data_IF_264405533000
#
_entry.id   IF_264405533000
#
_cell.length_a   1.000
_cell.length_b   1.000
_cell.length_c   1.000
_cell.angle_alpha   90.00
_cell.angle_beta   90.00
_cell.angle_gamma   90.00
#
_symmetry.space_group_name_H-M   'P 1'
#
loop_
_entity.id
_entity.type
_entity.pdbx_description
1 polymer ?
#
# COMPACT_ATOMS: atom_id res chain seq x y z
N UNK A 1 0.39 -9.91 35.24
CA UNK A 1 0.75 -9.15 34.11
C UNK A 1 0.60 -9.99 33.03
N UNK A 2 0.17 -9.55 31.26
CA UNK A 2 0.08 -10.36 30.68
C UNK A 2 1.46 -10.83 29.68
N UNK A 3 1.37 -11.60 29.17
CA UNK A 3 2.97 -12.09 28.52
C UNK A 3 3.13 -11.06 27.56
N UNK A 4 1.46 -10.35 26.90
CA UNK A 4 1.76 -9.03 26.28
C UNK A 4 2.47 -8.10 26.29
N UNK A 5 1.88 -7.69 27.91
CA UNK A 5 2.63 -6.64 28.65
C UNK A 5 4.04 -7.14 29.03
N UNK A 6 4.74 -8.62 29.35
CA UNK A 6 5.81 -8.49 29.17
C UNK A 6 7.09 -8.44 27.93
N UNK A 7 6.41 -8.36 26.86
CA UNK A 7 7.13 -8.61 25.45
C UNK A 7 7.63 -6.84 25.61
N UNK A 8 5.89 -5.95 26.24
CA UNK A 8 6.07 -5.03 25.81
C UNK A 8 7.17 -4.10 26.64
N UNK A 9 7.32 -4.43 27.65
CA UNK A 9 8.43 -3.92 28.52
C UNK A 9 10.16 -4.16 28.63
N UNK A 10 10.28 -5.69 28.17
CA UNK A 10 11.50 -6.42 28.46
C UNK A 10 12.19 -7.16 27.13
N UNK A 11 11.61 -6.57 26.04
CA UNK A 11 12.28 -7.26 24.38
C UNK A 11 12.45 -8.63 24.23
N UNK A 12 11.80 -9.43 24.85
CA UNK A 12 11.48 -10.72 24.88
C UNK A 12 11.45 -10.78 23.49
N UNK A 13 12.02 -11.75 22.59
CA UNK A 13 11.39 -12.40 21.33
C UNK A 13 9.88 -12.84 21.48
N UNK A 14 8.94 -12.49 20.32
CA UNK A 14 7.17 -12.67 20.21
C UNK A 14 7.65 -14.50 19.91
N UNK A 15 7.44 -14.96 20.66
CA UNK A 15 7.86 -16.67 20.40
C UNK A 15 6.40 -16.37 19.16
N UNK A 16 6.35 -17.62 18.28
CA UNK A 16 4.94 -17.77 17.25
C UNK A 16 4.21 -18.11 18.56
N UNK A 17 3.97 -18.64 19.28
CA UNK A 17 2.96 -19.51 20.54
C UNK A 17 2.28 -18.43 20.84
N UNK A 18 3.00 -16.69 21.02
CA UNK A 18 1.80 -15.90 21.64
C UNK A 18 0.52 -15.08 20.26
N UNK A 19 0.59 -15.39 19.43
CA UNK A 19 -1.13 -15.71 18.91
C UNK A 19 -1.58 -17.09 18.32
N UNK A 20 -0.92 -18.04 18.93
CA UNK A 20 -1.23 -19.44 18.57
C UNK A 20 -1.55 -19.78 16.66
N UNK A 21 -0.41 -19.13 16.30
CA UNK A 21 -0.56 -18.90 14.86
C UNK A 21 0.66 -20.09 14.56
N UNK A 22 0.17 -21.06 13.42
CA UNK A 22 1.22 -22.01 13.17
C UNK A 22 1.51 -21.69 11.35
N UNK A 23 2.63 -21.67 10.76
CA UNK A 23 2.65 -21.50 9.50
C UNK A 23 2.00 -22.11 8.39
N UNK A 24 1.24 -22.75 9.62
CA UNK A 24 0.45 -24.22 8.16
C UNK A 24 -0.42 -23.51 7.77
N UNK A 25 -1.33 -22.21 9.00
CA UNK A 25 -2.59 -21.87 8.57
C UNK A 25 -2.50 -20.70 7.75
N UNK A 26 -1.58 -20.29 7.51
CA UNK A 26 -1.50 -19.07 6.14
C UNK A 26 -1.29 -20.13 5.26
N UNK A 27 -0.63 -20.91 5.03
CA UNK A 27 -0.29 -22.29 3.80
C UNK A 27 -2.03 -22.63 3.22
N UNK A 28 -2.73 -22.98 4.24
CA UNK A 28 -4.07 -23.44 3.75
C UNK A 28 -5.32 -22.58 3.56
N UNK A 29 -4.59 -21.02 3.67
CA UNK A 29 -5.75 -20.11 3.30
C UNK A 29 -5.65 -19.73 1.59
N UNK A 30 -6.52 -20.44 1.05
CA UNK A 30 -6.32 -19.89 -0.66
C UNK A 30 -6.53 -18.67 -1.01
N UNK A 31 -6.38 -17.24 -0.41
CA UNK A 31 -6.34 -16.21 -0.76
C UNK A 31 -5.10 -15.26 -0.02
N UNK A 32 -4.74 -16.42 0.45
CA UNK A 32 -2.41 -15.89 0.96
C UNK A 32 -1.72 -15.90 0.13
N UNK A 33 -0.78 -15.27 -0.30
CA UNK A 33 0.19 -15.49 -0.96
C UNK A 33 0.97 -14.41 0.00
N UNK A 34 2.66 -15.69 -0.28
CA UNK A 34 4.26 -15.24 0.54
C UNK A 34 4.83 -15.53 -0.57
N UNK A 35 6.35 -14.80 -0.75
CA UNK A 35 7.35 -15.44 -1.21
C UNK A 35 8.62 -15.89 0.00
N UNK A 36 8.90 -16.35 -0.20
CA UNK A 36 10.27 -16.87 0.40
C UNK A 36 11.29 -15.39 0.63
N UNK A 37 12.77 -15.17 1.56
CA UNK A 37 12.90 -14.41 1.59
C UNK A 37 14.11 -14.49 0.37
N UNK A 38 14.19 -13.46 -0.53
CA UNK A 38 15.14 -13.19 -1.65
C UNK A 38 16.00 -12.24 -1.15
N UNK A 39 16.93 -12.21 -1.94
CA UNK A 39 18.54 -11.22 -1.71
C UNK A 39 18.16 -9.98 -3.09
N UNK A 40 18.57 -8.55 -2.64
CA UNK A 40 18.86 -7.38 -3.28
C UNK A 40 20.82 -6.94 -2.77
N UNK A 41 21.16 -6.20 -3.44
CA UNK A 41 22.87 -5.49 -3.52
C UNK A 41 22.45 -4.86 -1.61
N UNK A 42 21.64 -4.82 -1.13
CA UNK A 42 21.89 -4.21 0.19
C UNK A 42 21.45 -4.88 1.29
N UNK A 43 20.68 -6.20 0.98
CA UNK A 43 20.45 -7.40 1.98
C UNK A 43 19.13 -7.91 1.98
N UNK A 44 18.27 -8.40 2.42
CA UNK A 44 17.11 -9.58 1.79
C UNK A 44 16.01 -8.72 1.71
N UNK A 45 14.70 -9.17 1.09
CA UNK A 45 13.49 -9.05 1.16
C UNK A 45 12.26 -9.88 1.31
N UNK A 46 11.59 -9.54 1.99
CA UNK A 46 10.30 -10.66 2.27
C UNK A 46 9.05 -9.98 1.78
N UNK A 47 7.71 -10.64 0.93
CA UNK A 47 6.90 -10.25 0.83
C UNK A 47 6.01 -11.21 0.96
N UNK A 48 4.60 -10.29 1.29
CA UNK A 48 3.46 -11.01 1.68
C UNK A 48 2.12 -10.37 0.98
N UNK A 49 0.81 -10.88 0.60
CA UNK A 49 -0.20 -10.36 0.06
C UNK A 49 -1.79 -11.11 0.70
N UNK A 50 -2.85 -10.77 1.32
CA UNK A 50 -3.90 -11.45 1.39
C UNK A 50 -4.96 -10.99 0.51
N UNK A 51 -5.66 -11.27 -0.24
CA UNK A 51 -7.04 -11.12 -0.81
C UNK A 51 -8.65 -10.89 0.37
N UNK A 52 -9.28 -10.65 0.34
CA UNK A 52 -10.02 -10.03 1.18
C UNK A 52 -11.24 -9.74 -0.15
N UNK A 53 -11.24 -8.89 -0.87
CA UNK A 53 -12.34 -8.39 -1.64
C UNK A 53 -12.62 -9.30 -2.96
N UNK A 54 -13.79 -9.43 -4.08
CA UNK A 54 -13.92 -10.26 -4.49
C UNK A 54 -12.50 -10.62 -5.57
N UNK A 55 -11.88 -9.41 -5.85
CA UNK A 55 -10.81 -9.68 -6.82
C UNK A 55 -9.71 -8.45 -5.98
N UNK A 56 -8.48 -8.96 -5.94
CA UNK A 56 -7.72 -8.45 -5.30
C UNK A 56 -7.38 -7.33 -6.20
N UNK A 57 -7.64 -6.02 -5.21
CA UNK A 57 -7.66 -4.42 -5.55
C UNK A 57 -6.19 -4.24 -5.32
N UNK A 58 -5.69 -4.53 -4.41
CA UNK A 58 -4.18 -4.34 -3.82
C UNK A 58 -3.09 -5.06 -4.75
N UNK A 59 -1.65 -4.49 -5.53
CA UNK A 59 -0.95 -4.92 -6.44
C UNK A 59 0.36 -4.30 -5.86
N UNK A 60 1.30 -5.12 -5.99
CA UNK A 60 2.55 -5.02 -6.33
C UNK A 60 3.82 -5.60 -6.94
N UNK A 61 4.80 -4.82 -6.64
CA UNK A 61 6.02 -5.35 -6.98
C UNK A 61 6.97 -5.08 -6.48
N UNK A 62 8.54 -5.85 -6.73
CA UNK A 62 9.90 -5.86 -6.26
C UNK A 62 10.59 -6.06 -7.40
N UNK A 63 11.37 -4.85 -7.80
CA UNK A 63 12.66 -4.91 -8.64
C UNK A 63 13.98 -4.88 -8.69
N UNK A 64 14.96 -5.98 -8.75
CA UNK A 64 16.07 -5.83 -7.87
C UNK A 64 16.97 -5.74 -8.84
N UNK A 65 17.66 -4.53 -8.97
CA UNK A 65 19.68 -4.56 -9.70
C UNK A 65 20.28 -4.89 -9.27
N UNK A 66 21.38 -3.67 -10.01
CA UNK A 66 23.08 -4.65 -9.74
C UNK A 66 23.50 -3.69 -8.47
N UNK A 67 22.79 -2.30 -8.64
CA UNK A 67 22.92 -1.15 -7.26
C UNK A 67 21.36 -0.63 -7.14
N UNK A 68 20.65 -1.02 -7.27
CA UNK A 68 19.18 -0.90 -7.20
C UNK A 68 18.23 -1.67 -6.90
N UNK A 69 17.19 -1.11 -5.79
CA UNK A 69 15.97 -2.40 -5.30
C UNK A 69 14.87 -0.77 -5.64
N UNK A 70 13.60 -1.36 -6.70
CA UNK A 70 12.15 -1.16 -6.66
C UNK A 70 11.48 -1.54 -6.09
N UNK A 71 10.44 -1.05 -5.28
CA UNK A 71 9.43 -1.36 -4.14
C UNK A 71 8.59 -0.58 -4.83
N UNK A 72 7.12 -0.77 -5.21
CA UNK A 72 5.79 -0.54 -5.55
C UNK A 72 5.01 -0.75 -4.89
N UNK A 73 3.90 -0.61 -4.00
CA UNK A 73 2.33 -0.82 -3.57
C UNK A 73 1.15 0.20 -3.93
N UNK A 74 0.59 -0.54 -4.45
CA UNK A 74 -0.70 0.14 -5.26
C UNK A 74 -2.36 -0.04 -4.99
N UNK A 75 -2.92 0.74 -3.88
CA UNK A 75 -3.72 0.31 -3.14
C UNK A 75 -5.47 0.29 -3.93
N UNK A 76 -5.33 -0.87 -5.02
CA UNK A 76 -6.75 -0.05 -5.58
C UNK A 76 -7.89 -0.19 -4.98
N UNK A 77 -8.80 0.86 -5.41
CA UNK A 77 -10.61 1.43 -5.02
C UNK A 77 -11.51 1.37 -5.80
N UNK A 78 -12.72 0.68 -5.97
CA UNK A 78 -13.74 0.46 -6.80
C UNK A 78 -13.32 -0.65 -7.75
N UNK A 79 -12.58 -1.43 -7.98
CA UNK A 79 -11.47 -1.75 -8.84
C UNK A 79 -10.07 -1.72 -8.96
N UNK A 80 -9.44 -2.76 -9.81
CA UNK A 80 -7.82 -3.20 -9.84
C UNK A 80 -7.52 -2.25 -11.24
N UNK A 81 -8.42 -1.65 -12.01
CA UNK A 81 -7.66 -1.20 -13.10
C UNK A 81 -6.93 0.10 -13.09
N UNK A 82 -6.42 0.84 -11.92
CA UNK A 82 -5.98 2.06 -12.06
C UNK A 82 -4.55 1.01 -11.40
N UNK A 83 -4.78 0.44 -10.07
CA UNK A 83 -3.24 -1.02 -10.02
C UNK A 83 -2.66 -1.16 -10.58
N UNK A 84 -3.65 -2.18 -11.72
CA UNK A 84 -2.35 -2.57 -12.75
C UNK A 84 -2.45 -1.73 -13.76
N UNK A 85 -2.59 -0.86 -14.14
CA UNK A 85 -1.90 0.35 -14.77
C UNK A 85 -0.69 0.62 -14.35
N UNK A 86 -0.72 1.47 -13.23
CA UNK A 86 0.49 2.39 -12.33
C UNK A 86 1.64 0.31 -12.10
N UNK A 87 1.57 -0.30 -11.83
CA UNK A 87 2.38 -1.49 -12.00
C UNK A 87 3.16 -1.41 -13.63
N UNK A 88 2.08 -1.64 -14.28
CA UNK A 88 2.56 -1.94 -15.64
C UNK A 88 3.42 -0.73 -16.02
N UNK A 89 3.86 0.61 -15.67
CA UNK A 89 3.81 1.49 -16.15
C UNK A 89 4.95 2.24 -15.83
N UNK A 90 4.69 2.93 -14.35
CA UNK A 90 5.36 3.26 -13.51
C UNK A 90 6.84 2.78 -13.10
N UNK A 91 7.57 1.82 -13.52
CA UNK A 91 9.03 1.39 -13.21
C UNK A 91 9.32 2.22 -14.37
N UNK A 92 9.01 1.52 -15.63
CA UNK A 92 9.49 1.68 -16.91
C UNK A 92 9.64 3.25 -16.91
N UNK A 93 8.94 4.13 -16.40
CA UNK A 93 8.90 5.54 -16.63
C UNK A 93 9.93 5.97 -15.65
N UNK A 94 10.10 5.61 -14.39
CA UNK A 94 10.71 5.86 -13.72
C UNK A 94 12.47 5.91 -14.33
N UNK A 95 12.33 4.31 -14.84
CA UNK A 95 13.51 4.21 -15.47
C UNK A 95 13.93 4.91 -16.44
N UNK A 96 13.09 5.25 -17.60
CA UNK A 96 13.55 6.51 -18.28
C UNK A 96 13.63 7.85 -18.06
N UNK A 97 13.40 8.48 -16.89
CA UNK A 97 13.40 9.75 -16.42
C UNK A 97 14.77 9.39 -15.68
N UNK A 98 15.10 8.76 -14.82
CA UNK A 98 16.41 8.24 -14.76
C UNK A 98 17.63 8.23 -15.41
N UNK A 99 17.61 7.57 -16.85
CA UNK A 99 18.39 8.16 -18.24
C UNK A 99 18.43 9.21 -18.81
N UNK A 100 17.49 9.60 -18.66
CA UNK A 100 17.08 11.13 -19.38
C UNK A 100 17.74 11.51 -18.84
N UNK A 101 17.71 11.42 -16.92
CA UNK A 101 18.79 12.37 -16.28
C UNK A 101 20.20 12.12 -16.30
N UNK A 102 21.10 11.63 -16.70
CA UNK A 102 21.95 10.92 -17.01
C UNK A 102 22.73 9.77 -16.15
N UNK A 103 21.77 8.75 -15.98
CA UNK A 103 21.59 8.06 -14.67
C UNK A 103 21.74 8.04 -13.57
N UNK A 104 21.00 9.68 -13.47
CA UNK A 104 21.20 10.47 -11.96
C UNK A 104 19.41 10.00 -11.34
N UNK A 105 19.33 9.22 -10.32
CA UNK A 105 17.91 9.15 -9.80
C UNK A 105 17.94 11.19 -8.80
N UNK A 106 16.95 11.59 -8.91
CA UNK A 106 16.51 13.03 -7.93
C UNK A 106 15.22 13.34 -7.52
N UNK A 107 14.71 13.60 -6.35
CA UNK A 107 13.39 13.86 -6.15
C UNK A 107 12.72 14.64 -7.02
N UNK A 108 12.54 15.64 -7.74
CA UNK A 108 11.81 15.70 -8.71
C UNK A 108 11.83 14.71 -9.94
N UNK A 109 12.65 13.99 -10.49
CA UNK A 109 11.87 12.33 -11.18
C UNK A 109 10.67 11.84 -10.45
N UNK A 110 10.78 11.76 -9.13
CA UNK A 110 9.44 11.44 -8.49
C UNK A 110 8.54 11.97 -8.80
N UNK A 111 8.26 13.30 -9.08
CA UNK A 111 7.23 13.88 -9.12
C UNK A 111 6.54 14.06 -10.47
N UNK A 112 7.57 13.89 -11.55
CA UNK A 112 7.10 14.00 -13.03
C UNK A 112 6.69 12.31 -13.04
N UNK A 113 7.08 11.31 -12.77
CA UNK A 113 7.14 9.97 -13.19
C UNK A 113 5.08 9.57 -12.47
N UNK A 114 4.71 10.17 -11.13
CA UNK A 114 3.61 10.49 -10.65
C UNK A 114 2.78 10.91 -11.48
N UNK A 115 3.09 12.43 -12.04
CA UNK A 115 1.88 13.02 -12.98
C UNK A 115 1.81 12.36 -13.94
N UNK A 116 2.91 12.23 -15.17
CA UNK A 116 3.18 11.06 -16.11
C UNK A 116 1.93 9.98 -16.26
N UNK A 117 1.99 9.49 -14.70
CA UNK A 117 1.26 8.05 -14.76
C UNK A 117 -0.19 8.42 -14.42
N UNK A 118 -0.36 9.71 -13.55
CA UNK A 118 -1.68 10.36 -13.86
C UNK A 118 -2.24 10.41 -15.13
N UNK A 119 -1.48 11.21 -15.81
CA UNK A 119 -1.85 12.00 -17.26
C UNK A 119 -2.27 10.84 -18.00
N UNK A 120 -1.28 10.24 -18.18
CA UNK A 120 -1.68 8.78 -18.74
C UNK A 120 -2.81 7.00 -18.78
N UNK A 121 -3.06 7.04 -17.05
CA UNK A 121 -3.92 6.85 -16.83
C UNK A 121 -5.37 7.42 -16.68
N UNK A 122 -5.60 8.62 -16.69
CA UNK A 122 -6.48 9.66 -17.24
C UNK A 122 -6.76 9.52 -18.75
N UNK A 123 -6.09 9.51 -19.73
CA UNK A 123 -6.33 9.48 -21.20
C UNK A 123 -6.47 7.95 -21.25
N UNK A 124 -6.12 6.78 -20.63
CA UNK A 124 -6.23 5.40 -20.63
C UNK A 124 -8.02 5.69 -20.28
N UNK A 125 -8.52 6.13 -19.38
CA UNK A 125 -9.64 6.33 -18.57
C UNK A 125 -11.00 7.17 -19.64
N UNK A 126 -10.57 8.00 -19.89
CA UNK A 126 -11.43 9.07 -21.76
C UNK A 126 -11.17 7.93 -22.10
N UNK A 127 -10.25 7.04 -23.35
CA UNK A 127 -10.41 6.23 -24.23
C UNK A 127 -11.05 5.00 -24.06
N UNK A 128 -11.28 4.53 -23.18
CA UNK A 128 -12.15 3.59 -22.47
C UNK A 128 -13.65 4.01 -22.46
N UNK A 129 -13.88 5.15 -21.75
CA UNK A 129 -15.55 5.84 -21.99
C UNK A 129 -15.50 6.09 -23.71
N UNK A 130 -15.08 6.96 -24.39
CA UNK A 130 -15.49 7.05 -25.53
C UNK A 130 -15.11 6.16 -26.45
N UNK A 131 -14.75 5.16 -26.41
CA UNK A 131 -14.51 4.30 -27.53
C UNK A 131 -15.27 2.93 -27.23
N UNK A 132 -15.26 2.52 -25.77
CA UNK A 132 -15.72 1.29 -25.33
C UNK A 132 -16.90 1.26 -24.43
N UNK A 133 -17.12 2.39 -24.35
CA UNK A 133 -18.46 3.56 -23.55
C UNK A 133 -18.88 2.39 -21.75
N UNK A 134 -16.74 2.32 -21.43
CA UNK A 134 -16.67 1.57 -20.30
C UNK A 134 -16.82 3.02 -18.70
N UNK A 135 -17.95 3.73 -19.20
CA UNK A 135 -17.87 4.77 -18.30
C UNK A 135 -16.89 4.34 -16.30
N UNK A 136 -17.13 3.65 -16.04
CA UNK A 136 -16.50 2.82 -14.88
C UNK A 136 -15.04 3.10 -14.49
N UNK A 137 -14.13 2.95 -15.57
CA UNK A 137 -13.33 3.50 -15.61
C UNK A 137 -12.71 4.80 -15.26
N UNK A 138 -13.68 5.41 -14.62
CA UNK A 138 -13.74 6.95 -14.86
C UNK A 138 -13.73 7.48 -13.03
N UNK A 139 -14.53 6.09 -12.54
CA UNK A 139 -14.58 5.69 -11.20
C UNK A 139 -13.77 5.05 -10.66
N UNK A 140 -12.84 4.15 -11.00
CA UNK A 140 -11.67 4.03 -10.44
C UNK A 140 -10.53 4.41 -10.07
N UNK A 141 -9.78 3.69 -8.71
CA UNK A 141 -8.61 4.71 -8.54
C UNK A 141 -7.70 4.08 -7.55
N UNK A 142 -6.49 4.21 -7.61
CA UNK A 142 -5.47 3.27 -6.71
C UNK A 142 -4.34 4.45 -6.09
N UNK A 143 -4.44 4.40 -4.76
CA UNK A 143 -3.18 4.50 -4.05
C UNK A 143 -1.36 4.24 -4.68
N UNK A 144 -0.62 5.09 -4.71
CA UNK A 144 0.63 4.62 -5.29
C UNK A 144 1.72 5.12 -4.19
N UNK A 145 2.58 3.78 -3.50
CA UNK A 145 3.32 3.85 -2.65
C UNK A 145 4.98 3.83 -3.55
N UNK A 146 6.10 4.71 -4.19
CA UNK A 146 6.57 3.72 -4.66
C UNK A 146 8.21 4.00 -3.65
N UNK A 147 9.20 3.43 -4.11
CA UNK A 147 10.34 3.69 -3.36
C UNK A 147 11.38 3.01 -3.75
N UNK A 148 12.60 3.30 -4.36
CA UNK A 148 13.82 3.20 -5.45
C UNK A 148 14.42 2.85 -4.51
N UNK A 149 15.69 2.12 -3.90
CA UNK A 149 17.02 2.35 -3.08
C UNK A 149 18.39 2.48 -4.73
N UNK A 150 18.37 3.33 -4.84
CA UNK A 150 19.92 3.96 -6.06
C UNK A 150 21.07 4.38 -5.32
N UNK A 151 21.93 3.15 -5.35
CA UNK A 151 23.23 3.14 -5.57
C UNK A 151 23.66 3.96 -4.04
N UNK A 152 22.29 3.50 -2.90
CA UNK A 152 22.79 3.60 -1.50
C UNK A 152 21.94 4.89 -0.45
N UNK A 153 21.22 5.51 -2.06
CA UNK A 153 20.02 6.89 -1.49
C UNK A 153 18.52 5.95 -1.87
N UNK A 154 18.07 6.27 -1.08
CA UNK A 154 16.67 5.52 -0.82
C UNK A 154 15.64 7.11 -1.56
N UNK A 155 15.09 7.14 -2.37
CA UNK A 155 14.00 7.82 -2.80
C UNK A 155 12.26 7.59 -2.99
N UNK A 156 11.40 7.91 -2.49
CA UNK A 156 10.21 7.71 -1.78
C UNK A 156 8.76 9.05 -2.39
N UNK A 157 8.04 7.93 -2.92
CA UNK A 157 6.52 9.10 -3.02
C UNK A 157 5.62 8.09 -2.96
N UNK A 158 4.84 9.18 -2.56
CA UNK A 158 3.19 8.45 -1.61
C UNK A 158 2.04 9.02 -2.23
N UNK A 159 1.49 8.86 -2.98
CA UNK A 159 0.17 8.82 -3.27
C UNK A 159 -0.91 8.17 -2.75
N UNK A 160 -2.12 8.83 -1.40
CA UNK A 160 -3.07 8.09 -0.41
C UNK A 160 -2.26 7.70 0.81
N UNK A 161 -2.76 6.19 1.02
CA UNK A 161 -2.57 5.92 2.77
C UNK A 161 -1.82 4.65 2.88
N UNK A 162 -0.91 4.35 2.08
CA UNK A 162 -0.21 3.43 1.94
C UNK A 162 1.26 3.75 3.14
N UNK A 163 2.05 3.44 3.76
CA UNK A 163 2.54 3.76 4.60
C UNK A 163 4.31 2.94 4.29
N UNK A 164 5.47 3.70 4.90
CA UNK A 164 6.84 3.55 4.77
C UNK A 164 7.09 4.01 6.50
N UNK A 165 7.47 2.88 6.64
CA UNK A 165 8.16 3.06 8.27
C UNK A 165 9.77 1.98 8.01
N UNK A 166 10.45 3.16 8.51
CA UNK A 166 11.68 2.29 8.88
C UNK A 166 12.62 2.13 10.50
N UNK A 167 12.62 1.31 10.17
CA UNK A 167 13.21 0.84 11.50
C UNK A 167 14.56 1.01 11.39
N UNK A 168 15.53 1.75 12.56
CA UNK A 168 17.00 2.17 12.90
C UNK A 168 17.70 1.61 14.00
N UNK A 169 18.61 1.11 14.43
CA UNK A 169 19.09 1.29 15.40
C UNK A 169 19.71 2.44 16.16
N UNK A 170 20.08 3.23 16.62
CA UNK A 170 20.39 4.29 17.63
C UNK A 170 20.96 3.83 19.13
N UNK A 171 21.60 4.74 19.54
CA UNK A 171 22.46 4.36 20.76
C UNK A 171 24.26 3.24 20.64
N UNK A 172 24.69 3.40 21.88
CA UNK A 172 26.37 2.96 21.71
C UNK A 172 26.14 1.95 22.12
N UNK A 173 27.05 0.42 21.67
CA UNK A 173 27.58 -0.67 21.78
C UNK A 173 25.78 -1.82 22.08
N UNK A 174 25.72 -1.82 23.00
CA UNK A 174 24.66 -3.05 23.73
C UNK A 174 23.97 -2.49 23.89
N UNK A 175 23.90 -1.26 24.30
CA UNK A 175 22.21 -0.22 24.31
C UNK A 175 21.89 0.26 23.19
N UNK A 176 22.05 -0.03 22.11
CA UNK A 176 21.43 -0.10 20.35
C UNK A 176 19.41 -0.16 20.74
N UNK A 177 19.03 0.79 20.54
CA UNK A 177 17.38 0.61 20.39
C UNK A 177 16.72 0.71 19.61
N UNK A 178 15.69 0.01 19.04
CA UNK A 178 14.67 0.18 18.07
C UNK A 178 14.22 1.69 17.84
N UNK A 179 14.66 2.23 16.98
CA UNK A 179 14.25 3.93 16.57
C UNK A 179 12.99 3.44 15.01
N UNK A 180 11.67 4.02 15.73
CA UNK A 180 10.69 3.65 14.21
C UNK A 180 10.68 4.83 13.66
N UNK A 181 10.43 5.01 12.80
CA UNK A 181 10.36 6.60 12.09
C UNK A 181 9.65 6.13 10.59
N UNK A 182 7.78 6.72 10.68
CA UNK A 182 6.84 6.79 9.13
C UNK A 182 8.07 7.79 8.30
N UNK A 183 8.09 7.43 7.11
CA UNK A 183 9.23 8.07 6.17
C UNK A 183 8.35 9.77 5.61
N UNK A 184 7.11 8.80 5.23
CA UNK A 184 6.28 9.93 4.25
C UNK A 184 4.77 9.86 5.15
N UNK A 185 4.34 11.36 4.72
CA UNK A 185 2.92 11.39 4.93
C UNK A 185 1.72 10.83 4.37
N UNK A 186 0.59 10.47 5.20
CA UNK A 186 -0.09 9.75 4.40
C UNK A 186 -1.65 10.38 4.19
N UNK A 187 -2.20 10.09 3.37
CA UNK A 187 -3.07 11.48 2.60
C UNK A 187 -4.47 10.53 3.43
N UNK A 188 -5.07 10.29 4.44
CA UNK A 188 -6.13 9.51 4.92
C UNK A 188 -7.13 10.34 5.56
N UNK A 189 -8.00 10.44 5.65
CA UNK A 189 -9.23 11.38 5.55
C UNK A 189 -9.00 11.45 7.18
N UNK A 190 -8.24 9.93 7.81
CA UNK A 190 -8.47 10.26 9.08
C UNK A 190 -7.57 10.92 10.32
N UNK A 191 -6.20 11.53 9.19
CA UNK A 191 -5.17 12.68 9.58
C UNK A 191 -5.96 13.87 9.47
N UNK A 192 -5.39 14.53 10.89
CA UNK A 192 -6.05 16.00 11.05
C UNK A 192 -5.72 17.12 10.43
N UNK A 193 -3.97 16.99 9.50
CA UNK A 193 -3.50 18.00 8.95
C UNK A 193 -4.23 17.67 7.28
N UNK A 194 -4.31 16.19 7.03
CA UNK A 194 -5.21 16.20 5.89
C UNK A 194 -6.79 17.21 5.49
N UNK A 195 -7.21 16.84 7.01
CA UNK A 195 -8.68 17.45 7.22
C UNK A 195 -8.53 18.96 7.48
N UNK A 196 -7.48 19.67 7.93
CA UNK A 196 -7.40 20.87 7.56
C UNK A 196 -6.84 21.53 6.38
N UNK A 197 -5.87 20.38 5.91
CA UNK A 197 -5.79 20.88 3.68
C UNK A 197 -6.80 20.81 2.98
N UNK A 198 -8.13 20.06 2.92
CA UNK A 198 -9.28 19.57 2.54
C UNK A 198 -10.16 20.95 3.05
N UNK A 199 -9.93 21.63 4.03
CA UNK A 199 -11.13 22.88 4.69
C UNK A 199 -10.39 24.19 4.23
N UNK A 200 -9.00 23.91 3.52
CA UNK A 200 -8.60 25.38 3.30
C UNK A 200 -8.75 25.14 1.34
N UNK A 201 -8.55 24.24 0.92
CA UNK A 201 -8.51 23.97 -0.44
C UNK A 201 -10.35 24.13 -1.01
N UNK A 202 -11.34 23.84 -0.20
CA UNK A 202 -12.60 23.67 0.02
C UNK A 202 -13.85 25.12 1.32
N UNK A 203 -13.05 26.36 1.15
CA UNK A 203 -13.66 26.71 2.37
C UNK A 203 -15.24 26.99 2.27
N UNK A 204 -15.54 26.79 0.82
CA UNK A 204 -17.03 27.00 0.67
C UNK A 204 -17.47 25.66 0.92
N UNK A 205 -16.94 25.12 1.53
CA UNK A 205 -17.69 23.21 1.82
C UNK A 205 -17.38 22.66 3.02
N UNK A 206 -18.88 22.93 3.67
CA UNK A 206 -18.97 22.65 5.21
C UNK A 206 -18.76 20.78 5.13
N UNK A 207 -18.89 20.31 3.82
CA UNK A 207 -19.48 19.14 3.71
C UNK A 207 -18.51 17.93 2.98
N UNK A 208 -16.90 18.94 2.69
CA UNK A 208 -16.08 18.23 2.41
C UNK A 208 -15.81 16.66 2.23
N UNK A 209 -15.28 16.59 3.62
CA UNK A 209 -15.18 15.48 4.40
C UNK A 209 -16.44 15.32 5.45
N UNK A 210 -16.94 14.37 5.79
CA UNK A 210 -18.29 13.08 6.90
C UNK A 210 -17.69 11.66 7.29
N UNK A 211 -18.04 12.34 8.25
CA UNK A 211 -17.83 10.60 9.19
C UNK A 211 -18.93 9.83 8.71
N UNK A 212 -18.92 8.57 8.49
CA UNK A 212 -19.43 7.85 7.57
C UNK A 212 -19.58 6.53 8.88
N UNK A 213 -21.58 6.32 9.56
CA UNK A 213 -21.74 4.80 10.24
C UNK A 213 -21.52 3.96 9.39
N UNK A 214 -20.35 2.70 9.70
CA UNK A 214 -20.71 1.58 8.94
C UNK A 214 -22.18 1.38 9.25
N UNK A 215 -23.42 0.54 8.45
CA UNK A 215 -24.47 0.22 8.91
C UNK A 215 -24.08 -1.13 9.14
N UNK A 216 -24.44 -2.01 10.66
CA UNK A 216 -24.28 -3.83 10.09
C UNK A 216 -25.43 -3.69 11.00
N UNK A 217 -26.67 -4.09 10.29
CA UNK A 217 -28.00 -4.59 10.39
C UNK A 217 -27.79 -5.67 11.50
N UNK A 218 -27.01 -6.43 11.64
CA UNK A 218 -27.36 -7.26 12.68
C UNK A 218 -27.11 -7.42 13.56
N UNK A 219 -25.68 -6.55 14.13
CA UNK A 219 -25.62 -6.97 15.54
C UNK A 219 -25.38 -5.47 16.18
N UNK A 220 -26.63 -4.87 17.01
CA UNK A 220 -26.68 -3.81 17.52
C UNK A 220 -26.18 -3.43 18.58
N UNK A 221 -24.69 -4.47 19.16
CA UNK A 221 -23.92 -4.16 20.28
C UNK A 221 -22.40 -4.64 19.45
N UNK A 222 -22.06 -4.54 18.52
CA UNK A 222 -20.31 -4.45 18.22
C UNK A 222 -20.58 -3.43 17.37
N UNK A 223 -19.01 -2.52 17.81
CA UNK A 223 -18.40 -1.41 17.72
C UNK A 223 -18.88 -0.53 16.33
N UNK A 224 -19.65 0.23 16.32
CA UNK A 224 -19.81 1.01 14.66
C UNK A 224 -18.78 1.07 14.29
N UNK A 225 -18.34 1.02 13.36
CA UNK A 225 -16.84 1.20 12.50
C UNK A 225 -17.35 2.74 12.19
N UNK A 226 -16.62 3.89 12.21
CA UNK A 226 -17.03 5.36 11.49
C UNK A 226 -15.58 5.40 10.81
N UNK A 227 -15.87 6.11 9.68
CA UNK A 227 -14.82 6.17 8.69
C UNK A 227 -15.13 7.69 8.39
N UNK A 228 -13.99 8.57 8.46
CA UNK A 228 -13.82 9.67 7.80
C UNK A 228 -13.86 9.92 6.47
N UNK A 229 -14.69 10.09 5.25
CA UNK A 229 -14.46 10.01 3.70
C UNK A 229 -15.11 11.35 3.51
N UNK A 230 -14.12 11.69 1.92
CA UNK A 230 -14.28 12.56 1.03
C UNK A 230 -15.84 12.49 0.32
N UNK A 231 -16.79 13.55 0.74
CA UNK A 231 -18.16 13.35 0.13
C UNK A 231 -19.17 12.16 0.14
N UNK A 232 -18.61 10.92 1.31
CA UNK A 232 -19.10 10.07 2.11
C UNK A 232 -18.94 8.97 0.52
N UNK A 233 -17.25 8.83 0.06
CA UNK A 233 -17.46 8.86 -0.99
C UNK A 233 -15.48 7.29 -0.62
N UNK A 234 -14.99 8.46 -0.03
CA UNK A 234 -13.61 7.46 -0.01
C UNK A 234 -12.54 8.17 0.98
N UNK A 235 -12.22 7.28 1.55
CA UNK A 235 -11.36 7.55 2.56
C UNK A 235 -10.12 8.31 2.38
N UNK A 236 -9.18 8.90 1.30
CA UNK A 236 -8.38 9.36 0.86
C UNK A 236 -8.30 10.10 0.31
N UNK A 237 -7.25 11.54 0.52
CA UNK A 237 -7.84 13.00 -0.49
C UNK A 237 -6.46 13.08 -1.33
N UNK A 238 -5.59 11.91 -1.87
CA UNK A 238 -4.95 11.54 -2.95
C UNK A 238 -4.64 10.76 -3.58
N UNK A 239 -4.88 10.22 -4.85
CA UNK A 239 -4.86 8.72 -5.59
C UNK A 239 -4.91 9.21 -6.84
N UNK A 240 -4.07 8.01 -7.70
CA UNK A 240 -4.08 8.33 -9.12
C UNK A 240 -6.06 7.82 -9.44
N UNK A 241 -5.97 8.18 -10.78
CA UNK A 241 -7.55 7.97 -11.20
C UNK A 241 -8.28 8.44 -10.25
N UNK A 242 -9.88 7.98 -10.53
CA UNK A 242 -10.85 8.50 -9.95
C UNK A 242 -11.06 10.41 -10.48
N UNK A 243 -11.43 9.96 -12.09
CA UNK A 243 -11.40 10.98 -13.09
C UNK A 243 -12.77 12.16 -12.56
N UNK A 244 -13.72 11.34 -11.86
CA UNK A 244 -14.83 12.20 -11.71
C UNK A 244 -15.06 12.98 -10.75
N UNK A 245 -14.40 12.65 -9.45
CA UNK A 245 -13.97 13.44 -8.37
C UNK A 245 -12.83 14.21 -8.64
N UNK A 246 -11.98 14.14 -9.67
CA UNK A 246 -11.17 15.41 -10.14
C UNK A 246 -11.66 16.24 -10.97
N UNK A 247 -12.90 16.53 -11.68
CA UNK A 247 -13.67 16.56 -12.77
C UNK A 247 -13.10 16.91 -14.11
N UNK A 248 -12.40 15.62 -14.28
CA UNK A 248 -11.79 15.88 -15.50
C UNK A 248 -12.44 15.89 -16.30
N UNK A 249 -12.27 16.82 -17.50
CA UNK A 249 -13.31 17.24 -18.99
C UNK A 249 -14.01 16.09 -19.18
N UNK A 250 -14.19 15.01 -20.00
CA UNK A 250 -14.97 13.39 -20.42
C UNK A 250 -16.00 12.85 -19.42
N UNK A 251 -15.86 13.51 -18.14
CA UNK A 251 -16.78 13.01 -17.18
C UNK A 251 -17.89 13.99 -16.58
N UNK A 252 -17.61 15.08 -17.13
CA UNK A 252 -18.81 16.23 -17.49
C UNK A 252 -19.67 16.19 -18.42
N UNK A 253 -19.14 15.37 -19.76
CA UNK A 253 -20.22 14.79 -20.60
C UNK A 253 -21.98 14.05 -20.00
N UNK A 254 -22.61 14.87 -20.62
CA UNK A 254 -24.35 13.77 -20.55
C UNK A 254 -24.33 12.71 -20.58
N UNK A 255 -23.70 11.83 -21.64
CA UNK A 255 -23.20 10.84 -21.76
C UNK A 255 -22.70 9.89 -20.86
N UNK A 256 -21.71 10.67 -20.02
CA UNK A 256 -21.14 10.16 -18.66
C UNK A 256 -22.37 9.55 -17.55
N UNK A 257 -22.22 8.10 -17.42
CA UNK A 257 -23.65 8.08 -16.28
C UNK A 257 -22.73 7.49 -15.32
N UNK A 258 -23.16 8.58 -14.16
CA UNK A 258 -22.50 8.15 -12.59
C UNK A 258 -23.66 6.97 -11.55
N UNK A 259 -23.37 5.64 -11.21
CA UNK A 259 -23.72 4.86 -10.63
C UNK A 259 -24.59 5.81 -9.37
N UNK A 260 -25.90 5.22 -8.86
CA UNK A 260 -26.89 6.29 -7.81
C UNK A 260 -25.18 6.16 -6.42
N UNK A 261 -24.98 4.92 -5.85
CA UNK A 261 -24.07 5.06 -4.80
C UNK A 261 -22.35 5.92 -5.16
N UNK A 262 -22.58 6.39 -6.60
CA UNK A 262 -21.00 6.86 -6.97
C UNK A 262 -21.12 8.22 -6.91
N UNK A 263 -22.45 8.78 -6.29
CA UNK A 263 -22.79 10.41 -7.15
C UNK A 263 -22.33 11.36 -5.69
N UNK A 264 -21.41 12.21 -6.07
CA UNK A 264 -21.47 13.38 -5.06
C UNK A 264 -22.82 13.87 -4.89
N UNK A 265 -23.37 13.81 -3.80
CA UNK A 265 -24.76 14.38 -3.58
C UNK A 265 -24.56 16.39 -3.64
N UNK A 266 -23.75 16.78 -2.94
CA UNK A 266 -23.68 18.18 -3.23
C UNK A 266 -22.72 18.83 -4.47
N UNK A 267 -23.43 19.16 -5.33
CA UNK A 267 -22.40 20.09 -6.49
C UNK A 267 -21.09 20.46 -5.72
N UNK A 268 -19.95 20.35 -6.34
CA UNK A 268 -18.80 20.57 -6.61
C UNK A 268 -18.19 21.87 -7.68
N UNK A 269 -17.12 22.26 -7.39
CA UNK A 269 -17.15 23.13 -8.50
C UNK A 269 -15.38 23.04 -8.97
N UNK A 270 -14.60 22.61 -7.93
CA UNK A 270 -13.13 22.15 -7.89
C UNK A 270 -13.28 20.68 -8.02
N UNK A 271 -11.50 20.47 -8.32
CA UNK A 271 -11.26 18.93 -7.62
C UNK A 271 -11.47 18.19 -6.39
N UNK A 272 -11.80 17.47 -6.18
CA UNK A 272 -11.88 16.93 -4.48
C UNK A 272 -10.88 15.91 -4.15
N UNK A 273 -10.04 15.41 -5.30
CA UNK A 273 -8.73 14.49 -5.14
C UNK A 273 -7.53 15.28 -6.16
N UNK A 274 -6.11 14.62 -5.24
CA UNK A 274 -4.99 15.49 -6.00
C UNK A 274 -4.22 14.01 -6.24
N UNK A 275 -3.57 13.88 -7.18
CA UNK A 275 -2.59 12.73 -7.99
C UNK A 275 -1.37 13.58 -6.71
N UNK A 276 -1.06 14.55 -6.14
CA UNK A 276 0.33 14.70 -6.34
C UNK A 276 0.72 14.32 -4.99
N UNK A 277 2.28 13.74 -5.13
CA UNK A 277 2.87 12.64 -4.37
C UNK A 277 3.52 13.67 -3.26
N UNK A 278 3.57 13.09 -2.12
CA UNK A 278 4.32 13.53 -0.87
C UNK A 278 5.62 12.54 -1.70
N UNK A 279 7.10 13.41 -1.56
CA UNK A 279 8.08 12.76 -1.32
C UNK A 279 9.25 12.89 -0.40
N UNK A 280 9.92 11.73 -0.58
CA UNK A 280 11.02 11.70 0.89
C UNK A 280 12.32 11.26 0.30
N UNK A 281 13.61 11.82 0.58
CA UNK A 281 14.79 10.89 -0.23
C UNK A 281 16.11 11.29 0.92
N UNK A 282 16.59 10.28 1.30
CA UNK A 282 17.80 10.17 2.25
C UNK A 282 18.55 9.38 1.86
N UNK A 283 20.67 9.71 2.09
CA UNK A 283 20.94 8.92 2.17
C UNK A 283 20.37 7.86 3.22
N UNK A 284 21.21 6.16 2.93
CA UNK A 284 20.80 5.23 3.59
C UNK A 284 22.15 5.45 5.00
N UNK A 285 21.92 4.90 5.75
CA UNK A 285 23.49 5.19 6.62
C UNK A 285 23.03 3.44 7.73
N UNK A 286 24.50 3.48 8.14
CA UNK A 286 24.69 2.36 8.63
C UNK A 286 23.70 2.03 9.69
N UNK A 287 22.95 2.69 10.44
CA UNK A 287 21.82 2.63 11.74
C UNK A 287 20.71 2.04 11.11
N UNK A 288 20.53 2.23 9.90
CA UNK A 288 19.12 1.68 9.06
C UNK A 288 18.82 0.02 8.91
N UNK A 289 17.71 -0.18 9.50
CA UNK A 289 17.86 -1.99 9.48
C UNK A 289 17.40 -2.42 8.30
N UNK A 290 15.69 -1.60 8.59
CA UNK A 290 14.85 -2.31 7.22
C UNK A 290 13.81 -1.09 7.48
N UNK A 291 13.13 -1.67 6.09
CA UNK A 291 11.87 -0.62 5.97
C UNK A 291 10.85 -1.82 5.58
N UNK A 292 9.78 -1.39 6.32
CA UNK A 292 8.22 -1.76 6.07
C UNK A 292 7.50 -1.41 5.51
N UNK A 293 7.01 -1.67 4.13
CA UNK A 293 5.76 -0.81 3.33
C UNK A 293 4.46 -1.62 3.37
N UNK A 294 3.97 -1.55 3.50
CA UNK A 294 2.19 -1.46 3.80
C UNK A 294 1.16 -1.15 2.89
N UNK A 295 0.20 -1.74 2.30
CA UNK A 295 -1.07 -1.35 1.83
C UNK A 295 -2.43 -0.57 3.03
N UNK A 296 -3.30 0.36 2.81
CA UNK A 296 -4.23 0.44 3.87
C UNK A 296 -4.48 0.02 4.61
N UNK A 297 -5.25 -1.59 4.10
CA UNK A 297 -5.56 -2.88 4.93
C UNK A 297 -4.71 -3.67 5.59
N UNK A 298 -3.51 -3.25 5.71
CA UNK A 298 -2.20 -3.87 6.45
C UNK A 298 -2.22 -2.98 7.66
N UNK A 299 -2.15 -1.92 7.70
CA UNK A 299 -1.88 -0.51 8.44
C UNK A 299 -3.21 0.27 9.17
N UNK A 300 -4.49 -0.32 8.78
CA UNK A 300 -5.83 -0.27 9.62
C UNK A 300 -5.73 -0.90 10.53
N UNK A 301 -4.86 -2.12 10.55
CA UNK A 301 -5.15 -3.05 11.46
C UNK A 301 -3.36 -3.14 12.94
N UNK A 302 -2.19 -2.31 11.94
CA UNK A 302 -1.14 -2.15 12.81
C UNK A 302 -0.40 -1.32 12.49
N UNK A 303 -0.31 -0.82 14.04
CA UNK A 303 1.22 0.46 14.48
C UNK A 303 2.05 0.12 13.52
N UNK A 304 2.66 1.03 13.99
CA UNK A 304 4.49 1.44 13.07
C UNK A 304 5.36 0.68 14.30
N UNK A 305 4.98 0.65 15.51
CA UNK A 305 5.87 0.64 16.52
C UNK A 305 5.75 -1.36 16.59
N UNK A 306 4.80 -1.95 16.59
CA UNK A 306 4.46 -3.25 16.57
C UNK A 306 4.65 -3.95 15.57
N UNK A 307 5.05 -3.03 14.17
CA UNK A 307 5.41 -3.84 13.05
C UNK A 307 6.54 -4.00 13.01
N UNK A 308 7.18 -2.68 13.01
CA UNK A 308 8.60 -2.83 13.69
C UNK A 308 9.58 -3.75 14.39
N UNK A 309 8.23 -3.37 15.91
CA UNK A 309 9.18 -4.62 16.91
C UNK A 309 8.90 -6.29 16.63
N UNK A 310 8.41 -6.44 15.50
CA UNK A 310 7.77 -7.95 15.20
C UNK A 310 8.99 -7.85 14.47
N UNK A 311 9.52 -7.28 13.18
CA UNK A 311 10.64 -7.57 12.28
C UNK A 311 11.79 -7.00 12.87
N UNK A 312 12.23 -6.83 14.05
CA UNK A 312 13.07 -7.01 14.86
C UNK A 312 13.59 -7.55 15.62
N UNK A 313 12.20 -8.49 16.00
CA UNK A 313 12.66 -9.70 16.98
C UNK A 313 12.36 -11.19 16.60
N UNK A 314 11.88 -11.27 15.35
CA UNK A 314 11.88 -12.46 14.29
C UNK A 314 12.71 -12.81 13.77
N UNK A 315 12.79 -14.18 13.26
CA UNK A 315 13.60 -14.56 12.10
C UNK A 315 13.45 -13.49 10.60
N UNK A 316 14.15 -13.19 9.72
CA UNK A 316 13.68 -12.98 8.57
C UNK A 316 12.65 -13.50 7.34
N UNK A 317 13.23 -15.14 7.72
CA UNK A 317 12.26 -15.82 7.16
C UNK A 317 10.98 -15.63 7.25
N UNK A 318 9.92 -15.71 6.24
CA UNK A 318 8.84 -15.42 6.16
C UNK A 318 8.54 -14.27 7.13
N UNK A 319 9.15 -13.09 7.15
CA UNK A 319 8.57 -11.85 8.12
C UNK A 319 7.40 -11.33 7.63
N UNK A 320 7.37 -10.90 6.32
CA UNK A 320 6.19 -10.84 5.99
C UNK A 320 5.14 -11.11 5.94
N UNK A 321 4.86 -12.42 5.51
CA UNK A 321 4.30 -13.83 5.98
C UNK A 321 3.38 -13.67 7.67
N UNK A 322 4.56 -13.70 8.66
CA UNK A 322 3.73 -12.98 10.07
C UNK A 322 3.25 -12.04 10.01
N UNK A 323 3.57 -10.81 9.35
CA UNK A 323 2.83 -9.19 9.41
C UNK A 323 1.64 -9.19 8.95
N UNK A 324 1.24 -9.87 8.20
CA UNK A 324 0.24 -10.45 7.80
C UNK A 324 -0.63 -11.08 8.47
N UNK A 325 -0.10 -12.22 8.60
CA UNK A 325 -0.98 -13.33 10.01
C UNK A 325 -1.75 -12.44 11.34
N UNK A 326 -0.76 -11.64 11.63
CA UNK A 326 -0.99 -10.71 12.68
C UNK A 326 -1.81 -9.56 12.62
N UNK A 327 -1.51 -8.90 11.69
CA UNK A 327 -2.47 -7.95 10.87
C UNK A 327 -4.40 -8.61 10.89
N UNK A 328 -4.45 -9.79 10.42
CA UNK A 328 -5.42 -10.91 10.35
C UNK A 328 -6.25 -10.98 11.40
N UNK A 329 -5.51 -11.73 12.38
CA UNK A 329 -5.78 -12.20 13.43
C UNK A 329 -6.20 -10.76 14.48
N UNK A 330 -5.90 -9.26 14.41
CA UNK A 330 -5.86 -8.34 15.20
C UNK A 330 -7.56 -8.28 14.24
N UNK A 331 -7.64 -8.31 13.13
CA UNK A 331 -8.95 -7.90 12.49
C UNK A 331 -9.91 -9.18 13.34
N UNK A 332 -9.82 -10.17 13.01
CA UNK A 332 -10.59 -10.94 13.37
C UNK A 332 -11.03 -11.40 15.14
N UNK A 333 -9.77 -10.54 15.64
CA UNK A 333 -10.09 -10.48 17.50
C UNK A 333 -11.31 -9.34 17.80
N UNK A 334 -10.80 -7.90 16.96
CA UNK A 334 -11.32 -7.08 17.11
C UNK A 334 -13.17 -7.30 17.00
N UNK A 335 -13.29 -8.34 15.93
CA UNK A 335 -14.56 -8.72 15.80
C UNK A 335 -14.97 -10.21 16.46
N UNK A 336 -14.30 -10.44 17.59
CA UNK A 336 -14.51 -11.27 18.02
C UNK A 336 -14.52 -13.10 17.63
N UNK A 337 -13.80 -13.11 16.60
CA UNK A 337 -13.14 -14.49 15.66
C UNK A 337 -11.72 -14.33 15.96
N UNK A 338 -10.99 -15.96 15.82
CA UNK A 338 -10.26 -16.17 15.84
C UNK A 338 -9.09 -16.37 13.94
N UNK A 339 -8.16 -16.55 13.98
CA UNK A 339 -7.52 -15.94 12.50
C UNK A 339 -8.38 -17.55 11.90
N UNK A 340 -8.29 -18.61 12.38
CA UNK A 340 -9.00 -20.07 11.90
C UNK A 340 -9.93 -19.36 11.21
N UNK A 341 -11.20 -19.20 11.64
CA UNK A 341 -11.92 -19.07 11.45
C UNK A 341 -12.50 -17.81 10.03
N UNK A 342 -11.39 -16.99 10.10
CA UNK A 342 -11.23 -15.81 9.10
C UNK A 342 -11.15 -16.46 7.52
N UNK A 343 -10.07 -17.17 7.78
CA UNK A 343 -9.57 -17.74 6.26
C UNK A 343 -10.29 -18.99 5.92
N UNK A 344 -11.06 -19.71 6.57
CA UNK A 344 -12.24 -20.05 5.87
C UNK A 344 -13.42 -19.45 5.51
N UNK A 345 -13.92 -17.87 5.88
CA UNK A 345 -14.61 -17.27 5.34
C UNK A 345 -14.46 -16.63 3.71
N UNK A 346 -15.78 -17.27 2.94
CA UNK A 346 -15.13 -16.11 1.43
C UNK A 346 -14.98 -15.02 1.35
N UNK A 347 -14.00 -14.90 0.24
CA UNK A 347 -13.94 -13.30 -0.45
C UNK A 347 -15.32 -12.78 -0.76
N UNK A 348 -15.24 -11.11 -0.47
CA UNK A 348 -16.30 -10.64 -0.92
C UNK A 348 -16.68 -10.90 -2.10
N UNK A 349 -18.03 -10.17 -2.52
CA UNK A 349 -18.92 -10.32 -3.69
C UNK A 349 -18.70 -9.26 -4.66
N UNK A 350 -18.20 -8.24 -3.96
CA UNK A 350 -18.00 -6.49 -4.50
C UNK A 350 -16.68 -5.93 -4.64
N UNK A 351 -16.25 -5.14 -4.83
CA UNK A 351 -15.06 -4.04 -4.81
C UNK A 351 -14.87 -3.15 -3.88
N UNK A 352 -14.06 -3.02 -3.58
CA UNK A 352 -13.94 -1.76 -2.37
C UNK A 352 -15.00 -0.82 -2.50
N UNK A 353 -15.15 -0.20 -1.05
CA UNK A 353 -16.28 0.96 -1.81
C UNK A 353 -17.46 0.13 -2.25
N UNK A 354 -17.38 -0.49 -2.09
CA UNK A 354 -19.25 -0.82 -2.15
C UNK A 354 -20.02 -0.78 -0.69
N UNK A 355 -20.39 -0.05 -0.37
CA UNK A 355 -21.24 0.30 0.85
C UNK A 355 -22.20 -0.56 1.14
N UNK A 356 -22.62 -1.67 0.44
CA UNK A 356 -23.72 -2.64 0.40
C UNK A 356 -23.25 -3.15 1.84
N UNK A 357 -24.37 -4.12 2.48
CA UNK A 357 -24.18 -4.90 3.77
C UNK A 357 -23.30 -5.53 4.14
N UNK A 358 -21.74 -4.98 4.64
CA UNK A 358 -20.83 -5.93 4.90
C UNK A 358 -21.15 -6.91 6.14
N UNK A 359 -21.27 -8.01 5.89
CA UNK A 359 -21.66 -8.60 6.94
C UNK A 359 -20.49 -9.94 7.80
N UNK A 360 -20.38 -10.50 8.61
CA UNK A 360 -19.49 -11.31 9.26
C UNK A 360 -19.36 -12.64 8.42
N UNK A 361 -20.03 -12.66 7.22
CA UNK A 361 -19.57 -14.09 6.45
C UNK A 361 -18.46 -14.08 5.09
N UNK A 362 -18.59 -12.59 5.07
CA UNK A 362 -17.34 -12.44 4.09
C UNK A 362 -16.23 -11.31 4.54
N UNK A 363 -14.97 -11.45 4.11
CA UNK A 363 -13.87 -11.44 4.53
C UNK A 363 -13.21 -9.92 4.78
N UNK A 364 -14.11 -8.79 3.86
CA UNK A 364 -14.36 -7.37 4.40
C UNK A 364 -14.51 -6.98 5.33
N UNK A 365 -15.66 -8.08 5.80
CA UNK A 365 -15.65 -7.49 7.65
C UNK A 365 -15.02 -7.40 8.17
N UNK A 366 -13.77 -8.17 8.29
CA UNK A 366 -12.83 -8.44 9.62
C UNK A 366 -11.42 -7.89 9.10
N UNK A 367 -10.68 -7.92 7.12
CA UNK A 367 -9.78 -6.91 7.23
C UNK A 367 -9.96 -6.26 5.64
N UNK A 368 -9.24 -5.25 4.95
CA UNK A 368 -9.21 -5.09 3.61
C UNK A 368 -8.71 -6.19 3.11
N UNK A 369 -8.15 -5.87 1.68
CA UNK A 369 -6.70 -6.31 1.06
C UNK A 369 -5.47 -5.78 1.78
N UNK A 370 -4.96 -7.12 1.99
CA UNK A 370 -3.70 -6.87 3.00
C UNK A 370 -2.31 -7.29 1.49
N UNK A 371 -1.38 -6.06 1.52
CA UNK A 371 0.09 -6.45 1.30
C UNK A 371 1.09 -5.48 2.21
N UNK A 372 2.09 -6.38 2.46
CA UNK A 372 2.80 -6.11 3.14
C UNK A 372 4.81 -6.16 2.40
N UNK A 373 5.45 -5.28 2.37
CA UNK A 373 7.14 -5.85 1.76
C UNK A 373 7.90 -5.49 3.43
N UNK A 374 8.64 -6.77 3.31
CA UNK A 374 9.80 -5.81 4.16
C UNK A 374 11.62 -6.21 3.39
N UNK A 375 11.95 -5.10 3.30
CA UNK A 375 13.01 -4.69 2.87
C UNK A 375 14.17 -4.32 3.96
N UNK A 376 15.28 -5.30 4.14
CA UNK A 376 16.22 -5.42 5.23
C UNK A 376 17.66 -4.48 4.31
N UNK A 377 17.99 -4.22 4.97
CA UNK A 377 19.58 -2.83 4.77
C UNK A 377 20.59 -3.11 5.51
N UNK A 378 21.18 -4.14 4.99
CA UNK A 378 22.43 -5.04 5.49
C UNK A 378 23.46 -4.30 5.07
N UNK A 379 24.62 -4.16 5.76
CA UNK A 379 26.08 -3.98 5.17
C UNK A 379 26.32 -4.71 4.07
N UNK A 380 26.47 -4.12 2.90
CA UNK A 380 26.68 -5.08 1.71
C UNK A 380 27.22 -6.56 2.06
N UNK A 381 26.51 -7.29 1.66
CA UNK A 381 26.60 -8.83 1.64
C UNK A 381 27.66 -9.21 0.56
N UNK A 382 28.74 -10.39 0.99
CA UNK A 382 30.12 -10.51 0.78
C UNK A 382 29.72 -10.83 -0.70
N UNK A 383 30.21 -9.63 -1.57
CA UNK A 383 30.86 -10.49 -3.17
C UNK A 383 29.44 -10.76 -4.10
N UNK A 384 28.70 -11.11 -3.72
CA UNK A 384 27.79 -11.80 -4.57
C UNK A 384 26.87 -10.62 -5.10
N UNK A 385 27.06 -10.44 -6.37
CA UNK A 385 25.91 -9.93 -6.98
C UNK A 385 24.45 -10.56 -6.96
N UNK A 386 23.27 -9.78 -6.36
CA UNK A 386 22.01 -10.26 -6.65
C UNK A 386 21.68 -10.66 -8.22
N UNK A 387 20.73 -11.58 -8.30
CA UNK A 387 20.16 -11.87 -9.28
C UNK A 387 19.31 -11.06 -10.23
N UNK A 388 19.16 -10.41 -11.64
CA UNK A 388 18.20 -9.23 -11.78
C UNK A 388 17.24 -9.86 -12.05
N UNK A 389 15.71 -9.90 -10.83
CA UNK A 389 14.57 -10.45 -11.09
C UNK A 389 13.37 -9.29 -10.11
N UNK A 390 12.28 -9.62 -10.86
CA UNK A 390 11.01 -9.22 -10.53
C UNK A 390 10.10 -9.93 -9.96
N UNK A 391 9.11 -9.93 -9.04
CA UNK A 391 8.53 -10.51 -8.10
C UNK A 391 7.04 -9.13 -8.08
N UNK A 392 5.86 -10.42 -8.10
CA UNK A 392 4.68 -9.05 -8.01
C UNK A 392 3.90 -10.28 -6.80
N UNK A 393 2.69 -9.34 -6.21
CA UNK A 393 1.63 -10.29 -5.33
C UNK A 393 1.07 -11.31 -6.31
N UNK A 394 0.96 -11.48 -6.99
CA UNK A 394 -0.15 -11.87 -7.77
C UNK A 394 1.05 -13.16 -8.40
N UNK A 395 1.90 -13.10 -8.83
CA UNK A 395 2.48 -14.19 -9.15
C UNK A 395 4.28 -13.75 -8.73
N UNK A 396 4.94 -14.97 -7.98
CA UNK A 396 6.78 -15.27 -7.76
C UNK A 396 7.14 -15.85 -9.39
N UNK A 397 6.72 -16.01 -9.68
CA UNK A 397 7.81 -16.46 -11.23
C UNK A 397 8.08 -15.78 -11.56
N UNK A 398 9.44 -15.92 -12.28
CA UNK A 398 10.93 -15.29 -12.98
C UNK A 398 9.91 -14.26 -13.63
N UNK A 399 9.61 -13.02 -13.75
CA UNK A 399 9.06 -12.07 -14.56
C UNK A 399 10.24 -11.47 -14.88
N UNK A 400 10.75 -10.74 -15.94
CA UNK A 400 12.23 -10.63 -17.19
C UNK A 400 12.26 -9.01 -16.25
N UNK A 401 12.78 -8.49 -15.47
CA UNK A 401 13.02 -7.22 -14.46
C UNK A 401 13.36 -6.17 -15.50
N UNK A 402 12.56 -5.08 -15.69
CA UNK A 402 12.84 -3.66 -16.46
C UNK A 402 14.34 -3.79 -16.42
N UNK A 403 14.86 -3.88 -15.03
CA UNK A 403 16.52 -3.45 -14.57
C UNK A 403 17.19 -4.41 -15.64
N UNK A 404 17.19 -5.37 -16.51
CA UNK A 404 17.63 -6.15 -17.23
C UNK A 404 18.01 -5.33 -18.60
N UNK A 405 16.61 -4.66 -18.95
CA UNK A 405 17.00 -3.51 -20.09
C UNK A 405 17.37 -2.54 -19.82
N UNK A 406 17.24 -1.91 -18.65
CA UNK A 406 18.08 -0.81 -18.29
C UNK A 406 19.54 -0.77 -18.83
N UNK A 407 20.02 -1.90 -17.88
CA UNK A 407 21.89 -2.20 -17.89
C UNK A 407 22.23 -2.63 -19.52
N UNK A 408 21.52 -3.64 -20.24
CA UNK A 408 22.03 -3.75 -21.32
C UNK A 408 22.11 -2.66 -22.59
N UNK A 409 21.23 -1.35 -22.35
CA UNK A 409 21.38 -0.13 -22.83
C UNK A 409 21.70 1.32 -22.37
N UNK A 410 22.97 0.46 -21.56
CA UNK A 410 24.44 1.35 -20.90
C UNK A 410 25.57 1.36 -21.48
N UNK A 411 25.91 0.01 -22.57
CA UNK A 411 27.26 -0.38 -22.90
C UNK A 411 26.74 0.07 -24.22
N UNK A 412 25.92 0.95 -24.82
CA UNK A 412 26.53 1.50 -26.19
C UNK A 412 26.17 2.72 -26.18
#
# INVERSE_FOLDING_TARGET
>A
MSLFLKCILFGIPIPYRTYHLTAETFNNDPFARSMRLDRHYRGEFSMAAVQSNKDMEDYSHVDVGHDALFVGIYDGFKGDTAAIYIRRHIFKALLRRIRENNNNMTVPILREVVEEIESGFIEFARNSFLQQHQAHIGLVSSGCLICIIWRGTLYLANVGDSRAVLGSRKGVGPFKRLCVKQMVRVHSCENSDVKKELRKWHPDDNLIYELNELRDEVHSHISKGQLWTIKGLIQTSRCIGYAYMKKVPFTQRRTFKIPIGERVVSAFTRPLLSSEPEVYSRVLKDTDSFVIFGSSGFWKLMSNELAARIVNTNPRDNIAKILAMVAIEKGANKKRKKYCDVIEIPKGNGVSGDFGYVHDRIRPFYHDDITVIVVFLDKRPNGVRPEIKSYTCNDYTDIPSEFTHFYNNTNE
#
